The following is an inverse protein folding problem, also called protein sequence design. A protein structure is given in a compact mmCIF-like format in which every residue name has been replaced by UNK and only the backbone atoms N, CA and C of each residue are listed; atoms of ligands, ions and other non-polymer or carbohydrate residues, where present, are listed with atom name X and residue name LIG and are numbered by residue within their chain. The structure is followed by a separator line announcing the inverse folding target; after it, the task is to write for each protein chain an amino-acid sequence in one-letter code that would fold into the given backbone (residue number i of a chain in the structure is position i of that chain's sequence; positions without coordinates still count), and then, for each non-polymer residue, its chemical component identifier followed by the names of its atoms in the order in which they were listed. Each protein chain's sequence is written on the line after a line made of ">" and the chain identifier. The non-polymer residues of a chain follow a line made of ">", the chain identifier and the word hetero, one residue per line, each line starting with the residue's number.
data_IF_766502493019
#
_entry.id   IF_766502493019
#
_cell.length_a   1.000
_cell.length_b   1.000
_cell.length_c   1.000
_cell.angle_alpha   90.00
_cell.angle_beta   90.00
_cell.angle_gamma   90.00
#
_symmetry.space_group_name_H-M   'P 1'
#
loop_
_entity.id
_entity.type
_entity.pdbx_description
1 polymer ?
#
# COMPACT_ATOMS: atom_id res chain seq x y z
N UNK A 1 -24.11 -24.87 -35.01
CA UNK A 1 -23.76 -23.94 -34.62
C UNK A 1 -22.68 -23.92 -33.69
N UNK A 2 -21.71 -23.19 -34.09
CA UNK A 2 -20.10 -23.26 -32.87
C UNK A 2 -20.28 -22.28 -31.91
N UNK A 3 -21.19 -22.72 -30.83
CA UNK A 3 -21.02 -21.24 -29.69
C UNK A 3 -19.72 -21.12 -29.68
N UNK A 4 -19.25 -20.20 -30.24
CA UNK A 4 -17.74 -19.62 -29.65
C UNK A 4 -17.22 -19.67 -28.56
N UNK A 5 -16.14 -20.54 -28.43
CA UNK A 5 -15.77 -20.80 -27.13
C UNK A 5 -14.95 -19.14 -26.66
N UNK A 6 -15.35 -18.99 -25.48
CA UNK A 6 -14.80 -17.12 -25.26
C UNK A 6 -13.37 -17.09 -24.94
N UNK A 7 -12.58 -17.51 -25.71
CA UNK A 7 -11.18 -17.19 -25.74
C UNK A 7 -10.67 -16.31 -24.67
N UNK A 8 -10.11 -16.96 -23.40
CA UNK A 8 -9.43 -16.30 -22.57
C UNK A 8 -8.28 -15.60 -23.13
N UNK A 9 -7.93 -14.61 -22.63
CA UNK A 9 -6.80 -13.26 -23.53
C UNK A 9 -5.51 -14.28 -22.99
N UNK A 10 -4.79 -13.75 -23.95
CA UNK A 10 -3.38 -14.63 -23.55
C UNK A 10 -2.90 -13.45 -22.66
N UNK A 11 -1.94 -13.63 -21.93
CA UNK A 11 -1.34 -12.99 -20.64
C UNK A 11 -0.53 -11.59 -20.91
N UNK A 12 0.17 -12.06 -22.28
CA UNK A 12 1.14 -11.03 -22.54
C UNK A 12 0.06 -9.57 -23.10
N UNK A 13 -0.97 -10.10 -24.14
CA UNK A 13 -1.78 -9.45 -24.57
C UNK A 13 -2.74 -8.75 -23.43
N UNK A 14 -3.30 -8.93 -22.47
CA UNK A 14 -3.90 -8.98 -21.37
C UNK A 14 -3.21 -7.75 -20.90
N UNK A 15 -2.15 -7.85 -20.93
CA UNK A 15 -0.74 -7.16 -19.49
C UNK A 15 -0.85 -5.95 -20.21
N UNK A 16 -0.64 -6.05 -21.62
CA UNK A 16 -0.56 -4.64 -22.52
C UNK A 16 -1.59 -3.83 -22.35
N UNK A 17 -3.03 -4.53 -22.75
CA UNK A 17 -4.59 -3.70 -22.70
C UNK A 17 -4.62 -3.14 -21.06
N UNK A 18 -4.39 -3.92 -20.03
CA UNK A 18 -4.77 -3.73 -18.73
C UNK A 18 -3.49 -2.41 -18.73
N UNK A 19 -2.62 -2.12 -19.25
CA UNK A 19 -1.19 -0.99 -19.15
C UNK A 19 -2.08 -0.21 -19.34
N UNK A 20 -2.36 -0.42 -20.59
CA UNK A 20 -3.23 0.81 -21.47
C UNK A 20 -4.07 1.84 -20.74
N UNK A 21 -5.26 1.06 -20.55
CA UNK A 21 -6.49 1.09 -19.39
C UNK A 21 -5.52 2.10 -18.19
N UNK A 22 -4.58 1.23 -17.86
CA UNK A 22 -4.05 2.37 -16.36
C UNK A 22 -3.84 3.33 -16.67
N UNK A 23 -2.67 3.84 -17.96
CA UNK A 23 -2.37 5.00 -17.95
C UNK A 23 -3.41 5.96 -18.32
N UNK A 24 -4.79 5.45 -19.10
CA UNK A 24 -6.00 6.30 -19.41
C UNK A 24 -6.52 6.37 -18.00
N UNK A 25 -6.57 5.75 -17.00
CA UNK A 25 -7.01 6.15 -15.72
C UNK A 25 -6.33 7.07 -14.83
N UNK A 26 -5.09 6.69 -15.25
CA UNK A 26 -4.08 8.23 -14.28
C UNK A 26 -4.37 9.20 -15.05
N UNK A 27 -4.02 9.04 -16.52
CA UNK A 27 -4.09 10.57 -16.91
C UNK A 27 -5.52 11.40 -16.57
N UNK A 28 -7.13 10.42 -16.54
CA UNK A 28 -8.01 11.28 -16.45
C UNK A 28 -8.00 11.75 -14.48
N UNK A 29 -7.15 11.12 -13.90
CA UNK A 29 -7.05 11.38 -11.97
C UNK A 29 -6.65 12.50 -11.95
N UNK A 30 -5.34 13.05 -12.86
CA UNK A 30 -4.19 13.91 -13.07
C UNK A 30 -5.27 14.77 -13.61
N UNK A 31 -5.35 14.79 -15.07
CA UNK A 31 -6.30 15.77 -15.52
C UNK A 31 -7.38 16.52 -14.72
N UNK A 32 -8.20 15.82 -14.25
CA UNK A 32 -9.15 16.17 -12.97
C UNK A 32 -9.22 15.93 -11.49
N UNK A 33 -8.15 16.68 -10.52
CA UNK A 33 -8.52 16.16 -9.47
C UNK A 33 -9.97 16.06 -8.67
N UNK A 34 -11.14 16.58 -8.99
CA UNK A 34 -12.16 16.01 -8.53
C UNK A 34 -12.79 15.47 -9.46
N UNK A 35 -12.29 14.59 -10.14
CA UNK A 35 -13.24 13.13 -10.93
C UNK A 35 -13.28 12.66 -10.11
N UNK A 36 -14.86 11.89 -10.07
CA UNK A 36 -15.09 11.07 -9.59
C UNK A 36 -15.35 9.40 -10.36
N UNK A 37 -14.81 8.58 -10.71
CA UNK A 37 -15.20 7.41 -11.59
C UNK A 37 -16.11 6.73 -11.17
N UNK A 38 -17.18 6.71 -11.49
CA UNK A 38 -18.59 6.08 -11.53
C UNK A 38 -18.90 4.96 -12.06
N UNK A 39 -18.16 4.29 -13.24
CA UNK A 39 -18.36 3.16 -14.37
C UNK A 39 -17.17 2.74 -14.14
N UNK A 40 -16.46 1.72 -13.35
CA UNK A 40 -15.28 1.41 -12.96
C UNK A 40 -15.21 -0.62 -12.62
N UNK A 41 -16.32 -0.55 -12.19
CA UNK A 41 -16.56 -2.13 -11.68
C UNK A 41 -16.49 -2.83 -12.91
N UNK A 42 -16.90 -2.70 -14.18
CA UNK A 42 -16.60 -3.66 -15.43
C UNK A 42 -15.64 -3.98 -15.78
N UNK A 43 -14.53 -3.33 -15.32
CA UNK A 43 -13.04 -3.07 -15.42
C UNK A 43 -12.44 -4.31 -14.62
N UNK A 44 -13.11 -4.53 -13.19
CA UNK A 44 -12.58 -5.53 -11.96
C UNK A 44 -12.91 -6.99 -12.85
N UNK A 45 -14.44 -7.24 -13.32
CA UNK A 45 -14.24 -8.92 -14.04
C UNK A 45 -14.44 -8.73 -15.61
N UNK A 46 -13.31 -7.69 -15.97
CA UNK A 46 -13.54 -7.67 -17.52
C UNK A 46 -12.05 -8.68 -17.55
N UNK A 47 -11.79 -10.29 -19.09
CA UNK A 47 -11.39 -11.06 -19.00
C UNK A 47 -9.63 -10.39 -19.09
N UNK A 48 -9.14 -9.41 -19.50
CA UNK A 48 -7.84 -8.85 -19.37
C UNK A 48 -6.98 -8.75 -17.53
N UNK A 49 -7.97 -7.96 -16.84
CA UNK A 49 -8.24 -7.67 -15.95
C UNK A 49 -7.58 -9.21 -14.86
N UNK A 50 -8.85 -10.00 -15.09
CA UNK A 50 -8.74 -11.12 -14.58
C UNK A 50 -7.31 -11.80 -14.64
N UNK A 51 -7.04 -11.85 -15.57
CA UNK A 51 -5.63 -12.86 -16.40
C UNK A 51 -4.62 -12.13 -15.70
N UNK A 52 -4.50 -11.14 -15.63
CA UNK A 52 -3.42 -9.99 -15.29
C UNK A 52 -3.05 -10.33 -13.69
N UNK A 53 -4.58 -10.44 -13.15
CA UNK A 53 -4.92 -10.41 -11.58
C UNK A 53 -4.27 -12.18 -10.85
N UNK A 54 -4.64 -13.01 -11.93
CA UNK A 54 -4.54 -14.16 -11.78
C UNK A 54 -2.89 -14.58 -11.82
N UNK A 55 -2.21 -14.53 -13.01
CA UNK A 55 -0.96 -14.45 -12.89
C UNK A 55 0.42 -13.75 -11.76
N UNK A 56 -0.40 -12.53 -11.19
CA UNK A 56 -0.18 -11.76 -9.79
C UNK A 56 -0.34 -12.87 -8.92
N UNK A 57 -1.46 -13.61 -8.68
CA UNK A 57 -1.32 -14.11 -7.71
C UNK A 57 -0.81 -16.21 -7.74
N UNK A 58 -0.92 -16.23 -8.82
CA UNK A 58 -0.23 -17.35 -8.90
C UNK A 58 1.23 -17.23 -8.66
N UNK A 59 1.51 -15.99 -9.48
CA UNK A 59 3.52 -15.91 -9.35
C UNK A 59 3.75 -15.28 -8.35
N UNK A 60 3.05 -15.33 -6.95
CA UNK A 60 3.36 -14.89 -5.70
C UNK A 60 3.96 -15.93 -5.17
N UNK A 61 4.67 -15.43 -3.94
CA UNK A 61 5.18 -16.94 -2.74
C UNK A 61 4.13 -17.31 -2.12
N UNK A 62 2.86 -16.70 -2.23
CA UNK A 62 2.31 -17.01 -1.34
C UNK A 62 1.27 -18.04 -2.17
N UNK A 63 1.29 -18.29 -3.27
CA UNK A 63 0.45 -19.24 -4.19
C UNK A 63 0.42 -20.36 -3.46
N UNK A 64 1.01 -21.22 -2.81
CA UNK A 64 1.38 -22.02 -2.49
C UNK A 64 0.48 -22.59 -0.75
N UNK A 65 -0.06 -21.36 -0.34
CA UNK A 65 -0.98 -21.35 1.21
C UNK A 65 -2.54 -21.43 0.48
N UNK A 66 -3.29 -21.76 0.94
CA UNK A 66 -4.91 -21.99 1.28
C UNK A 66 -5.44 -20.64 1.74
N UNK A 67 -6.22 -20.82 1.87
CA UNK A 67 -7.54 -19.56 2.30
C UNK A 67 -8.14 -20.58 3.62
N UNK A 68 -9.91 -20.19 3.65
CA UNK A 68 -10.43 -20.94 5.02
C UNK A 68 -11.09 -22.24 4.07
N UNK A 69 -11.73 -22.25 2.73
CA UNK A 69 -11.71 -23.06 1.55
C UNK A 69 -10.42 -23.73 1.00
N UNK A 70 -9.59 -23.81 1.90
CA UNK A 70 -8.65 -25.07 1.45
C UNK A 70 -7.83 -25.28 -0.07
N UNK A 71 -8.38 -24.20 -0.83
CA UNK A 71 -7.72 -24.00 -2.09
C UNK A 71 -6.50 -22.71 -2.24
N UNK A 72 -5.44 -23.72 -2.34
CA UNK A 72 -4.45 -22.76 -3.24
C UNK A 72 -4.08 -22.26 -4.46
N UNK A 73 -3.80 -20.98 -4.59
CA UNK A 73 -3.40 -20.66 -6.30
C UNK A 73 -2.18 -21.98 -6.82
N UNK A 74 -1.62 -22.29 -6.38
CA UNK A 74 -0.92 -23.51 -6.66
C UNK A 74 -1.53 -24.88 -6.77
N UNK A 75 -2.99 -24.97 -6.42
CA UNK A 75 -3.47 -26.13 -6.73
C UNK A 75 -4.44 -26.40 -7.88
N UNK A 76 -4.68 -24.49 -8.58
CA UNK A 76 -5.40 -24.89 -9.90
C UNK A 76 -4.11 -25.23 -10.63
N UNK A 77 -4.76 -26.74 -11.62
CA UNK A 77 -3.71 -26.82 -12.73
C UNK A 77 -3.48 -25.39 -13.26
N UNK A 78 -2.75 -25.64 -14.57
CA UNK A 78 -2.72 -24.65 -15.50
C UNK A 78 -4.04 -24.99 -16.64
N UNK A 79 -3.56 -24.24 -17.50
CA UNK A 79 -4.98 -24.31 -18.83
C UNK A 79 -6.60 -24.23 -18.57
N UNK A 80 -7.11 -25.24 -18.63
CA UNK A 80 -8.74 -25.52 -19.12
C UNK A 80 -8.71 -24.99 -17.09
N UNK A 81 -8.54 -25.22 -16.16
CA UNK A 81 -8.52 -25.47 -14.94
C UNK A 81 -8.77 -24.01 -14.21
N UNK A 82 -7.99 -22.90 -15.05
CA UNK A 82 -7.87 -21.76 -15.08
C UNK A 82 -8.76 -20.58 -15.52
N UNK A 83 -8.97 -21.41 -16.59
CA UNK A 83 -10.09 -20.75 -17.30
C UNK A 83 -11.65 -20.46 -16.76
N UNK A 84 -11.88 -21.71 -16.51
CA UNK A 84 -13.04 -22.77 -15.67
C UNK A 84 -12.86 -21.47 -13.91
N UNK A 85 -12.22 -21.44 -13.47
CA UNK A 85 -11.55 -20.93 -11.91
C UNK A 85 -12.34 -19.17 -12.35
N UNK A 86 -11.28 -18.79 -13.29
CA UNK A 86 -11.73 -17.24 -13.78
C UNK A 86 -12.91 -17.06 -14.26
N UNK A 87 -13.75 -17.92 -15.17
CA UNK A 87 -14.97 -17.69 -15.47
C UNK A 87 -16.06 -17.46 -14.00
N UNK A 88 -15.72 -18.53 -13.34
CA UNK A 88 -16.59 -18.81 -12.27
C UNK A 88 -16.16 -17.56 -10.97
N UNK A 89 -15.34 -16.74 -10.96
CA UNK A 89 -15.04 -15.53 -10.42
C UNK A 89 -15.30 -14.04 -11.03
N UNK A 90 -15.51 -14.27 -13.12
CA UNK A 90 -16.21 -13.63 -13.32
C UNK A 90 -17.67 -13.57 -13.64
N UNK A 91 -18.29 -14.48 -13.57
CA UNK A 91 -19.51 -14.69 -13.64
C UNK A 91 -20.14 -14.26 -11.91
N UNK A 92 -19.60 -14.39 -10.76
CA UNK A 92 -19.60 -14.08 -9.57
C UNK A 92 -19.89 -12.26 -9.80
N UNK A 93 -18.82 -11.97 -9.85
CA UNK A 93 -19.05 -10.44 -10.36
C UNK A 93 -19.67 -9.61 -11.14
N UNK A 94 -20.10 -10.25 -12.22
CA UNK A 94 -20.79 -9.76 -13.24
C UNK A 94 -22.47 -9.60 -12.34
N UNK A 95 -22.85 -11.22 -11.68
CA UNK A 95 -24.30 -11.44 -11.28
C UNK A 95 -24.35 -10.67 -9.80
N UNK A 96 -23.30 -10.37 -9.32
CA UNK A 96 -22.97 -9.15 -7.82
C UNK A 96 -23.44 -10.37 -6.95
N UNK A 97 -23.24 -11.85 -7.06
CA UNK A 97 -23.37 -12.74 -6.13
C UNK A 97 -22.07 -12.91 -5.38
N UNK A 98 -21.08 -12.27 -5.66
CA UNK A 98 -19.63 -12.38 -4.82
C UNK A 98 -19.31 -11.75 -3.73
N UNK A 99 -19.19 -12.70 -2.48
CA UNK A 99 -19.20 -12.12 -1.23
C UNK A 99 -18.08 -12.99 -0.54
N UNK A 100 -16.72 -12.20 -0.09
CA UNK A 100 -15.56 -12.24 0.14
C UNK A 100 -15.56 -13.48 1.35
N UNK A 101 -14.80 -14.27 1.37
CA UNK A 101 -14.92 -14.95 2.83
C UNK A 101 -13.88 -14.50 3.89
N UNK A 102 -14.38 -15.04 5.34
CA UNK A 102 -13.18 -14.77 6.34
C UNK A 102 -11.72 -15.36 6.10
N UNK A 103 -11.04 -14.30 6.55
CA UNK A 103 -9.52 -14.86 6.37
C UNK A 103 -9.30 -15.49 7.21
N UNK A 104 -8.31 -16.64 6.71
CA UNK A 104 -7.54 -17.56 7.68
C UNK A 104 -6.35 -17.27 8.27
N UNK A 105 -6.58 -17.03 9.68
CA UNK A 105 -5.84 -16.34 10.50
C UNK A 105 -4.26 -17.88 10.93
N UNK A 106 -3.14 -16.72 10.69
CA UNK A 106 -1.96 -17.23 10.78
C UNK A 106 -1.18 -17.10 11.47
N UNK A 107 -0.66 -17.18 12.68
CA UNK A 107 0.63 -16.68 13.22
C UNK A 107 2.07 -16.82 12.93
N UNK A 108 2.76 -15.51 12.60
CA UNK A 108 4.52 -15.76 12.26
C UNK A 108 4.88 -14.91 13.47
N UNK A 109 6.10 -15.65 13.54
CA UNK A 109 7.37 -15.35 14.38
C UNK A 109 7.63 -13.47 13.78
N UNK A 110 7.99 -12.68 14.91
CA UNK A 110 8.32 -11.10 14.46
C UNK A 110 9.97 -11.17 14.55
N UNK A 111 10.75 -10.91 13.51
CA UNK A 111 11.72 -11.06 13.34
C UNK A 111 12.59 -10.51 14.59
N UNK A 112 13.38 -10.86 15.61
CA UNK A 112 13.70 -10.12 16.53
C UNK A 112 12.91 -9.98 17.52
N UNK A 113 11.80 -10.38 17.82
CA UNK A 113 11.12 -10.36 18.89
C UNK A 113 10.51 -11.68 19.24
N UNK A 114 10.17 -12.14 21.01
CA UNK A 114 9.20 -13.05 21.27
C UNK A 114 7.57 -12.66 20.43
N UNK A 115 7.38 -11.94 19.81
CA UNK A 115 6.14 -11.14 19.68
C UNK A 115 5.56 -12.08 18.61
N UNK A 116 4.42 -12.25 18.02
CA UNK A 116 4.03 -12.67 17.13
C UNK A 116 2.87 -11.67 16.24
N UNK A 117 2.75 -11.70 15.35
CA UNK A 117 2.73 -11.64 13.75
C UNK A 117 1.10 -11.96 13.74
N UNK A 118 0.32 -11.51 13.57
CA UNK A 118 -1.23 -11.86 13.15
C UNK A 118 -1.36 -11.77 11.43
N UNK A 119 -1.20 -12.61 10.71
CA UNK A 119 -1.57 -12.54 9.32
C UNK A 119 -2.72 -13.30 8.50
N UNK A 120 -3.30 -12.80 8.36
CA UNK A 120 -4.78 -12.97 7.08
C UNK A 120 -4.72 -13.59 6.07
N UNK A 121 -5.31 -14.69 6.05
CA UNK A 121 -4.97 -15.56 4.56
C UNK A 121 -6.20 -15.73 3.58
N UNK A 122 -6.64 -14.56 2.48
CA UNK A 122 -7.58 -14.73 1.65
C UNK A 122 -7.51 -16.22 0.95
N UNK A 123 -8.91 -16.50 0.82
CA UNK A 123 -9.05 -17.75 -0.13
C UNK A 123 -8.67 -17.30 -1.93
N UNK A 124 -8.02 -18.06 -2.30
CA UNK A 124 -7.29 -17.68 -3.87
C UNK A 124 -8.40 -16.66 -4.85
N UNK A 125 -9.99 -16.80 -5.38
CA UNK A 125 -10.87 -15.80 -5.58
C UNK A 125 -10.53 -15.07 -4.79
N UNK A 126 -10.36 -14.61 -3.26
CA UNK A 126 -10.74 -13.11 -2.69
C UNK A 126 -9.30 -12.62 -3.37
N UNK A 127 -8.24 -13.12 -3.61
CA UNK A 127 -6.96 -12.65 -4.05
C UNK A 127 -6.89 -12.30 -5.52
N UNK A 128 -7.21 -12.98 -6.22
CA UNK A 128 -7.89 -12.71 -7.70
C UNK A 128 -8.83 -11.42 -7.99
N UNK A 129 -9.61 -11.31 -7.40
CA UNK A 129 -10.48 -10.50 -6.71
C UNK A 129 -9.82 -9.24 -6.42
N UNK A 130 -8.99 -9.08 -5.15
CA UNK A 130 -8.94 -8.03 -4.63
C UNK A 130 -7.28 -7.29 -5.52
N UNK A 131 -6.76 -8.25 -6.14
CA UNK A 131 -5.63 -8.11 -7.42
C UNK A 131 -6.14 -7.19 -8.59
N UNK A 132 -7.52 -7.82 -8.89
CA UNK A 132 -8.52 -6.93 -9.86
C UNK A 132 -8.64 -5.76 -9.59
N UNK A 133 -9.32 -5.26 -8.40
CA UNK A 133 -9.68 -4.31 -8.29
C UNK A 133 -8.47 -2.91 -7.42
N UNK A 134 -7.24 -3.96 -7.06
CA UNK A 134 -6.31 -2.99 -6.97
C UNK A 134 -5.73 -2.56 -8.59
N UNK A 135 -5.76 -3.48 -9.51
CA UNK A 135 -5.40 -3.03 -10.95
C UNK A 135 -6.01 -1.87 -11.68
N UNK A 136 -7.50 -1.40 -10.95
CA UNK A 136 -8.15 -0.47 -11.59
C UNK A 136 -8.15 0.63 -10.18
N UNK A 137 -7.80 0.54 -9.23
CA UNK A 137 -7.82 1.79 -8.12
C UNK A 137 -6.30 2.48 -8.24
N UNK A 138 -5.87 1.70 -7.98
CA UNK A 138 -4.26 2.05 -8.19
C UNK A 138 -3.71 3.23 -8.86
N UNK A 139 -4.12 3.20 -10.38
CA UNK A 139 -3.58 4.92 -11.04
C UNK A 139 -4.37 5.75 -10.59
N UNK A 140 -5.79 5.47 -10.01
CA UNK A 140 -6.35 6.25 -10.02
C UNK A 140 -6.39 7.41 -8.85
N UNK A 141 -5.59 6.76 -7.48
CA UNK A 141 -5.15 7.36 -5.58
C UNK A 141 -3.32 7.46 -6.51
N UNK A 142 -2.92 6.72 -7.32
CA UNK A 142 -1.22 6.97 -7.33
C UNK A 142 -1.03 8.52 -8.06
N UNK A 143 -2.23 9.13 -8.55
CA UNK A 143 -2.28 10.94 -9.12
C UNK A 143 -2.30 11.34 -8.01
N UNK A 144 -2.85 11.30 -6.95
CA UNK A 144 -3.41 12.04 -6.10
C UNK A 144 -2.24 11.66 -4.63
N UNK A 145 -1.61 10.36 -4.76
CA UNK A 145 -0.44 10.30 -3.77
C UNK A 145 0.71 11.64 -3.46
N UNK A 146 1.28 12.13 -2.55
CA UNK A 146 2.00 12.78 -2.32
C UNK A 146 3.51 12.39 -2.40
N UNK A 147 4.36 13.17 -2.78
CA UNK A 147 5.60 12.38 -3.26
C UNK A 147 6.02 12.35 -1.92
N UNK A 148 5.77 12.59 -0.82
CA UNK A 148 6.60 12.22 0.37
C UNK A 148 6.34 10.75 0.75
N UNK A 149 5.12 10.04 0.29
CA UNK A 149 5.36 8.70 0.23
C UNK A 149 5.72 7.64 -0.37
N UNK A 150 6.63 6.42 0.09
CA UNK A 150 7.48 5.69 -0.33
C UNK A 150 6.90 4.39 -0.02
N UNK A 151 5.96 3.53 0.41
CA UNK A 151 6.02 2.42 0.62
C UNK A 151 4.35 2.10 -0.02
N UNK A 152 4.92 0.69 -0.40
CA UNK A 152 3.24 0.08 -1.48
C UNK A 152 3.16 0.90 -2.43
N UNK A 153 4.02 1.52 -3.18
CA UNK A 153 3.68 2.81 -4.54
C UNK A 153 4.28 1.71 -5.83
N UNK A 154 3.75 1.87 -6.85
CA UNK A 154 4.85 1.50 -7.94
C UNK A 154 5.84 2.55 -8.07
N UNK A 155 7.41 1.84 -8.65
CA UNK A 155 8.42 2.64 -8.89
C UNK A 155 8.81 3.33 -7.68
N UNK A 156 8.23 2.94 -6.41
CA UNK A 156 8.95 3.59 -5.38
C UNK A 156 9.58 2.33 -4.48
N UNK A 157 11.01 3.07 -4.09
CA UNK A 157 11.53 2.10 -3.36
C UNK A 157 11.86 2.75 -1.75
N UNK A 158 12.61 1.54 -0.85
CA UNK A 158 13.16 2.05 0.47
C UNK A 158 14.17 2.91 0.14
N UNK A 159 15.09 2.85 -0.89
CA UNK A 159 16.33 3.19 -1.16
C UNK A 159 16.01 5.20 -1.49
N UNK A 160 14.68 5.00 -1.94
CA UNK A 160 14.37 6.46 -2.40
C UNK A 160 13.87 7.89 -1.26
N UNK A 161 13.15 6.49 -0.22
CA UNK A 161 12.91 7.07 0.92
C UNK A 161 14.32 7.56 1.93
N UNK A 162 15.38 6.58 1.64
CA UNK A 162 16.54 6.56 2.79
C UNK A 162 17.53 7.60 1.92
N UNK A 163 17.11 8.21 0.43
CA UNK A 163 17.78 9.23 -0.60
C UNK A 163 17.21 10.50 -0.18
N UNK A 164 16.10 10.48 0.47
CA UNK A 164 15.44 11.79 0.56
C UNK A 164 15.64 11.94 2.38
N UNK A 165 15.73 10.81 3.23
CA UNK A 165 15.97 11.31 4.29
C UNK A 165 17.56 11.74 4.58
N UNK A 166 18.17 11.33 3.70
CA UNK A 166 19.57 12.03 3.43
C UNK A 166 19.89 13.18 3.25
N UNK A 167 19.06 13.58 2.02
CA UNK A 167 19.36 15.03 1.70
C UNK A 167 18.49 16.05 2.29
N UNK A 168 17.55 15.87 3.25
CA UNK A 168 17.19 16.47 4.62
C UNK A 168 18.66 16.77 5.44
N UNK A 169 19.13 15.94 6.12
CA UNK A 169 19.93 16.01 6.39
C UNK A 169 21.53 16.83 6.54
N UNK A 170 21.17 16.20 5.23
CA UNK A 170 23.31 17.34 4.56
C UNK A 170 22.77 18.75 4.43
N UNK A 171 21.02 19.20 4.57
CA UNK A 171 20.51 20.88 4.84
C UNK A 171 20.04 20.96 6.19
N UNK A 172 20.74 20.57 6.94
CA UNK A 172 20.52 20.80 8.64
C UNK A 172 19.26 20.27 8.81
N UNK A 173 18.38 19.20 8.34
CA UNK A 173 17.69 18.89 9.19
C UNK A 173 17.76 18.06 10.19
N UNK A 174 18.23 18.06 11.13
CA UNK A 174 18.91 17.07 12.19
C UNK A 174 17.61 16.12 13.57
N UNK A 175 17.32 17.40 13.42
CA UNK A 175 16.09 17.11 14.47
C UNK A 175 14.77 15.95 13.77
N UNK A 176 14.88 14.65 14.34
CA UNK A 176 13.55 13.37 13.79
C UNK A 176 12.65 13.36 14.83
N UNK A 177 11.75 13.55 14.28
CA UNK A 177 10.62 12.67 14.76
C UNK A 177 10.30 11.46 14.23
N UNK A 178 10.26 10.62 14.68
CA UNK A 178 9.82 9.14 14.61
C UNK A 178 8.81 8.84 14.85
N UNK A 179 7.74 8.42 13.60
CA UNK A 179 6.40 7.64 14.40
C UNK A 179 6.15 6.39 13.57
N UNK A 180 5.80 5.34 14.54
CA UNK A 180 5.28 3.84 14.24
C UNK A 180 4.18 3.65 14.47
N UNK A 181 2.81 3.70 13.54
CA UNK A 181 1.38 4.03 13.74
C UNK A 181 1.38 2.27 14.24
N UNK A 182 1.03 2.36 15.52
CA UNK A 182 0.56 0.53 16.11
C UNK A 182 -0.60 0.09 15.39
N UNK A 183 -0.64 -0.70 15.23
CA UNK A 183 -1.24 -1.61 14.63
C UNK A 183 -2.23 -1.25 13.39
N UNK A 184 -1.15 -0.55 12.30
CA UNK A 184 -2.33 0.32 11.32
C UNK A 184 -3.03 0.01 10.82
N UNK A 185 -2.70 -1.42 10.16
CA UNK A 185 -4.04 -2.07 9.38
C UNK A 185 -5.30 -2.15 10.30
N UNK A 186 -5.19 -3.09 11.59
CA UNK A 186 -5.89 -3.30 12.51
C UNK A 186 -6.61 -1.89 13.18
N UNK A 187 -6.01 -1.05 13.23
CA UNK A 187 -6.53 0.40 13.97
C UNK A 187 -6.94 1.54 12.85
N UNK A 188 -7.55 1.30 11.39
CA UNK A 188 -8.09 1.70 10.59
C UNK A 188 -9.24 1.37 10.37
N UNK A 189 -10.24 2.83 10.95
CA UNK A 189 -11.18 3.26 10.89
C UNK A 189 -11.63 3.06 9.24
N UNK A 190 -12.38 1.56 8.99
CA UNK A 190 -13.58 1.42 7.57
C UNK A 190 -14.26 2.69 7.12
N UNK A 191 -14.99 3.28 7.89
CA UNK A 191 -15.80 4.72 7.91
C UNK A 191 -14.83 5.74 7.05
N UNK A 192 -13.37 5.50 7.58
CA UNK A 192 -12.63 6.58 7.44
C UNK A 192 -12.02 6.34 5.87
N UNK A 193 -11.97 5.18 5.80
CA UNK A 193 -10.78 4.71 4.33
C UNK A 193 -12.20 4.73 3.40
N UNK A 194 -13.05 4.20 3.94
CA UNK A 194 -14.22 4.68 2.97
C UNK A 194 -14.76 6.10 2.24
N UNK A 195 -14.68 7.11 3.45
CA UNK A 195 -14.49 8.55 3.13
C UNK A 195 -13.69 8.88 2.01
N UNK A 196 -12.62 8.51 2.38
CA UNK A 196 -11.38 8.48 1.23
C UNK A 196 -11.36 8.01 -0.20
N UNK A 197 -11.88 6.95 -0.05
CA UNK A 197 -12.22 6.10 -1.54
C UNK A 197 -13.52 6.71 -2.17
N UNK A 198 -14.31 7.12 -1.45
CA UNK A 198 -15.84 7.65 -2.35
C UNK A 198 -15.22 9.44 -2.88
N UNK A 199 -13.73 10.03 -2.69
CA UNK A 199 -13.38 11.17 -3.03
C UNK A 199 -13.44 10.96 -4.59
N UNK A 200 -12.90 9.71 -4.59
CA UNK A 200 -12.12 9.66 -5.72
C UNK A 200 -13.55 8.30 -6.82
N UNK A 201 -14.01 7.91 -6.13
CA UNK A 201 -15.01 6.41 -6.80
C UNK A 201 -16.15 6.71 -6.12
N UNK A 202 -17.29 7.08 -7.28
CA UNK A 202 -18.71 7.43 -7.39
C UNK A 202 -19.39 5.97 -7.44
N UNK A 203 -18.67 5.05 -7.85
CA UNK A 203 -18.96 3.72 -8.49
C UNK A 203 -20.05 2.47 -7.30
N UNK A 204 -20.65 2.73 -6.71
CA UNK A 204 -21.42 1.93 -5.68
C UNK A 204 -21.22 0.52 -5.50
N UNK A 205 -21.13 -0.09 -6.78
CA UNK A 205 -20.56 -1.37 -6.99
C UNK A 205 -18.90 -1.76 -6.75
N UNK A 206 -18.51 -0.91 -7.02
CA UNK A 206 -16.94 -1.26 -6.00
C UNK A 206 -16.32 -0.60 -4.75
N UNK A 207 -17.58 0.49 -4.53
CA UNK A 207 -17.67 1.00 -3.16
C UNK A 207 -17.96 -0.55 -2.10
N UNK A 208 -19.11 -1.14 -2.77
CA UNK A 208 -19.53 -2.25 -1.89
C UNK A 208 -18.59 -3.24 -2.04
N UNK A 209 -17.66 -3.32 -2.84
CA UNK A 209 -16.31 -4.76 -3.15
C UNK A 209 -15.90 -4.19 -2.23
N UNK A 210 -15.10 -3.08 -1.60
CA UNK A 210 -14.19 -2.54 -1.02
C UNK A 210 -14.49 -2.80 0.47
N UNK A 211 -15.87 -2.22 0.81
CA UNK A 211 -16.52 -2.11 2.00
C UNK A 211 -16.92 -3.67 2.41
N UNK A 212 -17.30 -4.66 1.60
CA UNK A 212 -17.32 -6.08 1.83
C UNK A 212 -15.78 -6.61 2.05
N UNK A 213 -14.82 -6.38 1.06
CA UNK A 213 -13.55 -6.94 2.15
C UNK A 213 -12.60 -6.17 3.28
N UNK A 214 -13.24 -5.10 3.83
CA UNK A 214 -12.95 -4.24 5.08
C UNK A 214 -13.69 -5.01 6.21
N UNK A 215 -14.61 -5.75 5.80
CA UNK A 215 -15.37 -6.37 6.98
C UNK A 215 -15.84 -8.39 6.90
N UNK A 216 -14.94 -8.59 5.71
CA UNK A 216 -14.82 -9.94 5.75
C UNK A 216 -14.71 -11.04 6.65
N UNK A 217 -14.15 -10.10 7.61
CA UNK A 217 -13.72 -11.09 9.67
C UNK A 217 -12.87 -11.77 8.90
N UNK A 218 -11.79 -12.12 10.15
CA UNK A 218 -10.79 -13.34 10.83
C UNK A 218 -12.00 -14.36 11.06
N UNK A 219 -11.32 -15.69 10.56
CA UNK A 219 -10.99 -17.20 10.93
C UNK A 219 -10.13 -17.31 12.03
N UNK A 220 -10.03 -17.70 13.47
CA UNK A 220 -9.07 -17.79 13.70
C UNK A 220 -8.58 -19.33 13.89
N UNK A 221 -7.55 -19.15 14.40
CA UNK A 221 -7.04 -21.06 14.53
C UNK A 221 -7.93 -22.06 14.88
N UNK A 222 -8.93 -21.60 16.31
CA UNK A 222 -9.66 -22.56 16.49
C UNK A 222 -11.01 -22.44 15.70
N UNK A 223 -11.04 -21.62 14.56
CA UNK A 223 -12.31 -21.86 14.18
C UNK A 223 -13.15 -20.99 14.25
N UNK A 224 -13.41 -20.28 15.17
CA UNK A 224 -14.22 -19.01 15.55
C UNK A 224 -14.25 -17.95 14.78
N UNK A 225 -15.53 -17.56 14.01
CA UNK A 225 -15.24 -16.33 13.06
C UNK A 225 -15.45 -15.51 13.75
N UNK A 226 -14.53 -14.23 13.84
CA UNK A 226 -14.70 -12.73 14.64
C UNK A 226 -14.60 -11.59 13.77
N UNK A 227 -16.12 -11.14 13.81
CA UNK A 227 -16.25 -9.93 13.09
C UNK A 227 -15.11 -8.73 13.28
N UNK A 228 -14.53 -8.28 11.91
CA UNK A 228 -14.18 -7.22 12.16
C UNK A 228 -14.58 -5.46 12.12
N UNK A 229 -14.85 -5.02 12.95
CA UNK A 229 -15.70 -3.70 12.90
C UNK A 229 -14.58 -2.59 12.72
N UNK A 230 -13.18 -2.82 12.65
CA UNK A 230 -11.75 -2.10 12.73
C UNK A 230 -10.89 -2.96 12.28
N UNK A 231 -10.90 -4.09 12.95
CA UNK A 231 -9.73 -4.89 11.88
C UNK A 231 -9.81 -5.11 10.10
N UNK A 232 -8.47 -4.50 9.94
CA UNK A 232 -8.09 -4.99 8.32
C UNK A 232 -7.45 -5.80 8.62
N UNK A 233 -7.80 -7.13 7.91
CA UNK A 233 -6.76 -8.83 7.89
C UNK A 233 -5.15 -7.89 7.61
N UNK A 234 -4.64 -7.71 8.33
CA UNK A 234 -3.06 -7.50 7.82
C UNK A 234 -2.69 -8.87 6.75
N UNK A 235 -2.51 -8.83 5.40
CA UNK A 235 -2.40 -9.87 4.35
C UNK A 235 -3.47 -9.90 3.26
N UNK A 236 -4.45 -9.25 3.30
CA UNK A 236 -5.10 -8.99 1.89
C UNK A 236 -4.16 -8.02 0.91
N UNK A 237 -4.49 -8.64 -0.36
CA UNK A 237 -3.68 -7.96 -1.61
C UNK A 237 -4.10 -6.03 -1.51
N UNK A 238 -5.37 -5.47 -1.53
CA UNK A 238 -5.76 -5.16 -1.38
C UNK A 238 -5.51 -3.83 -0.86
N UNK A 239 -5.20 -4.15 0.90
CA UNK A 239 -5.12 -3.67 2.12
C UNK A 239 -4.57 -2.69 2.08
N UNK A 240 -2.83 -2.76 1.39
CA UNK A 240 -1.50 -1.60 1.37
C UNK A 240 -2.20 -0.47 0.77
N UNK A 241 -2.66 -0.68 -0.34
CA UNK A 241 -3.55 0.54 -1.04
C UNK A 241 -4.43 1.68 -0.32
N UNK A 242 -5.46 0.61 0.28
CA UNK A 242 -6.35 1.21 1.56
C UNK A 242 -5.69 2.04 3.04
N UNK A 243 -4.65 1.39 3.10
CA UNK A 243 -3.75 1.67 4.23
C UNK A 243 -2.95 3.05 3.76
N UNK A 244 -3.13 3.38 2.27
CA UNK A 244 -2.02 4.50 1.43
C UNK A 244 -3.01 5.69 1.47
N UNK A 245 -4.41 4.83 0.59
CA UNK A 245 -5.06 6.13 0.72
C UNK A 245 -5.97 7.21 2.12
N UNK A 246 -5.81 5.73 3.14
CA UNK A 246 -6.59 6.88 4.69
C UNK A 246 -5.07 7.50 5.14
N UNK A 247 -4.02 6.83 4.65
CA UNK A 247 -2.58 7.75 5.36
C UNK A 247 -2.16 8.99 4.66
N UNK A 248 -2.66 8.77 3.44
CA UNK A 248 -2.52 10.23 2.35
C UNK A 248 -2.80 11.58 3.46
N UNK A 249 -3.73 11.57 4.22
CA UNK A 249 -4.42 12.89 5.00
C UNK A 249 -3.15 13.18 5.70
N UNK A 250 -2.31 12.41 6.32
CA UNK A 250 -0.61 12.73 6.70
C UNK A 250 -0.39 13.56 5.66
N UNK A 251 -0.16 12.95 4.95
CA UNK A 251 0.96 13.53 4.18
C UNK A 251 0.38 14.73 3.48
N UNK A 252 -0.92 15.02 3.19
CA UNK A 252 -1.58 16.25 2.80
C UNK A 252 -1.83 17.46 3.92
N UNK A 253 -1.53 16.77 4.79
CA UNK A 253 -1.22 17.76 5.84
C UNK A 253 0.11 18.24 6.47
N UNK A 254 0.95 17.57 5.87
CA UNK A 254 2.86 18.04 6.50
C UNK A 254 2.92 18.58 4.63
N UNK A 255 2.57 18.59 3.91
CA UNK A 255 2.72 18.87 2.59
C UNK A 255 2.43 20.90 2.46
N UNK A 256 0.90 20.58 2.80
CA UNK A 256 0.36 21.76 3.19
C UNK A 256 1.01 22.98 3.76
N UNK A 257 1.24 22.31 5.03
CA UNK A 257 2.72 23.15 5.95
C UNK A 257 3.78 23.08 5.40
N UNK A 258 4.92 22.50 4.33
CA UNK A 258 5.77 22.88 3.76
C UNK A 258 5.66 24.00 2.56
N UNK A 259 4.22 23.60 1.95
CA UNK A 259 4.18 24.35 0.71
C UNK A 259 3.85 25.85 1.05
N UNK A 260 2.82 26.04 2.61
CA UNK A 260 2.62 27.34 2.44
C UNK A 260 4.12 28.38 2.66
N UNK A 261 5.07 27.81 3.05
CA UNK A 261 6.88 28.59 2.77
C UNK A 261 7.09 27.85 1.49
N UNK A 262 6.59 28.28 0.78
CA UNK A 262 7.25 27.96 -0.99
C UNK A 262 8.50 28.15 -0.88
N UNK A 263 9.53 29.30 -0.73
CA UNK A 263 10.71 29.06 -1.05
C UNK A 263 11.96 29.32 0.12
N UNK A 264 13.08 28.27 0.10
CA UNK A 264 13.84 28.46 0.98
C UNK A 264 13.53 29.69 1.78
N UNK A 265 14.11 30.75 1.29
CA UNK A 265 14.11 32.33 2.40
C UNK A 265 12.60 32.63 3.08
N UNK A 266 12.00 32.30 2.62
CA UNK A 266 10.40 32.07 3.45
C UNK A 266 10.50 31.27 4.61
N UNK A 267 11.13 30.08 4.09
CA UNK A 267 11.42 29.10 5.26
C UNK A 267 11.98 29.36 5.94
N UNK A 268 13.15 29.92 5.96
CA UNK A 268 13.84 30.08 7.16
C UNK A 268 13.92 31.03 7.69
N UNK A 269 12.88 32.52 7.31
CA UNK A 269 12.49 33.50 7.84
C UNK A 269 11.23 33.31 8.93
N UNK A 270 10.54 32.44 8.00
CA UNK A 270 9.73 31.74 9.40
C UNK A 270 10.51 30.97 10.54
N UNK A 271 11.42 30.23 10.30
CA UNK A 271 12.05 29.80 11.90
C UNK A 271 12.68 30.69 12.18
N UNK A 272 13.86 31.73 11.89
CA UNK A 272 13.98 33.10 12.55
C UNK A 272 13.12 33.94 13.75
N UNK A 273 11.64 33.31 13.01
CA UNK A 273 10.46 33.96 13.99
C UNK A 273 9.78 33.27 14.86
N UNK A 274 11.15 31.88 15.25
CA UNK A 274 10.81 30.82 15.98
C UNK A 274 8.93 30.09 15.74
N UNK A 275 9.28 30.12 14.55
CA UNK A 275 8.28 28.80 13.47
C UNK A 275 8.71 27.63 13.37
N UNK A 276 8.29 26.76 13.03
CA UNK A 276 8.47 25.12 12.79
C UNK A 276 8.28 25.27 11.06
N UNK A 277 8.90 24.54 10.26
CA UNK A 277 9.18 23.59 9.27
C UNK A 277 9.90 22.32 9.22
N UNK A 278 9.35 21.37 9.15
CA UNK A 278 8.94 20.10 8.93
C UNK A 278 9.03 19.16 7.19
N UNK A 279 9.69 17.98 7.39
CA UNK A 279 9.34 17.61 6.26
C UNK A 279 9.15 16.32 6.71
N UNK A 280 8.06 15.46 5.92
CA UNK A 280 7.64 14.33 6.55
C UNK A 280 8.48 13.09 5.28
N UNK A 281 9.24 12.12 5.65
CA UNK A 281 9.12 11.13 4.42
C UNK A 281 8.53 9.90 5.06
N UNK A 282 7.10 9.07 4.28
CA UNK A 282 6.62 8.18 4.66
C UNK A 282 6.73 6.81 4.38
N UNK A 283 7.31 5.65 5.05
CA UNK A 283 7.35 4.30 3.81
C UNK A 283 6.33 3.57 5.16
N UNK A 284 5.26 3.11 4.65
CA UNK A 284 3.95 2.53 4.51
C UNK A 284 3.48 3.23 6.03
N UNK A 285 3.64 2.68 7.27
CA UNK A 285 3.10 2.97 8.62
C UNK A 285 4.13 3.77 9.11
N UNK A 286 5.70 3.59 8.46
CA UNK A 286 6.67 4.25 9.32
C UNK A 286 6.49 5.83 8.85
N UNK A 287 6.89 6.63 9.88
CA UNK A 287 6.37 7.98 9.33
C UNK A 287 8.42 8.97 10.42
N UNK A 288 8.71 9.67 9.26
CA UNK A 288 9.41 10.87 9.78
C UNK A 288 9.74 11.93 9.14
N UNK A 289 9.40 12.90 10.56
CA UNK A 289 9.61 14.40 10.07
C UNK A 289 10.87 14.63 10.61
N UNK A 290 11.34 15.30 9.74
CA UNK A 290 12.61 16.21 10.35
C UNK A 290 12.28 17.60 10.05
N UNK A 291 12.95 17.67 11.24
CA UNK A 291 13.17 19.90 11.46
C UNK A 291 14.39 20.48 11.96
N UNK A 292 14.70 21.73 11.82
CA UNK A 292 15.84 22.09 12.15
C UNK A 292 16.09 22.55 13.43
N UNK A 293 15.08 22.42 13.92
CA UNK A 293 14.93 23.07 15.81
C UNK A 293 14.47 22.05 16.70
N UNK A 294 15.13 21.97 17.25
CA UNK A 294 14.83 21.03 18.82
C UNK A 294 13.37 21.33 19.57
N UNK A 295 12.97 22.28 19.43
CA UNK A 295 12.14 23.49 19.90
C UNK A 295 10.35 22.83 19.45
N UNK A 296 10.44 21.83 19.10
CA UNK A 296 9.47 21.65 17.80
C UNK A 296 8.79 20.11 17.77
N UNK A 297 9.17 19.30 18.80
CA UNK A 297 8.78 18.07 19.35
C UNK A 297 7.56 17.58 19.72
N UNK A 298 7.43 18.95 20.48
CA UNK A 298 6.12 18.73 21.53
C UNK A 298 4.67 19.26 20.11
N UNK A 299 4.94 20.28 19.39
CA UNK A 299 4.22 20.75 18.69
C UNK A 299 3.71 19.83 17.30
N UNK A 300 4.22 18.38 17.22
CA UNK A 300 4.12 17.86 16.68
C UNK A 300 3.11 16.94 16.68
N UNK A 301 3.12 16.22 17.86
CA UNK A 301 1.96 15.54 18.36
C UNK A 301 0.71 15.58 18.50
N UNK A 302 0.30 17.17 18.90
CA UNK A 302 -1.03 17.41 19.03
C UNK A 302 -2.03 17.74 17.58
N UNK A 303 -1.03 17.72 16.55
CA UNK A 303 -1.78 17.52 15.35
C UNK A 303 -1.61 16.31 14.74
N UNK A 304 -1.04 14.96 15.10
CA UNK A 304 -1.13 13.47 14.90
C UNK A 304 -2.13 13.29 15.94
N UNK A 305 -2.43 13.39 17.05
CA UNK A 305 -3.33 12.55 17.61
C UNK A 305 -4.68 13.59 17.59
N UNK A 306 -5.24 14.58 16.92
CA UNK A 306 -6.41 14.77 16.14
C UNK A 306 -7.29 14.35 15.55
N UNK A 307 -6.44 13.71 14.56
CA UNK A 307 -7.47 13.24 13.51
C UNK A 307 -7.65 11.66 14.12
N UNK A 308 -9.00 11.47 14.04
CA UNK A 308 -9.99 10.76 14.49
C UNK A 308 -9.54 9.02 13.58
N UNK A 309 -8.61 9.32 12.90
CA UNK A 309 -8.22 8.47 11.59
C UNK A 309 -7.71 7.04 12.43
N UNK A 310 -6.88 7.59 13.22
CA UNK A 310 -5.80 6.31 13.66
C UNK A 310 -6.24 5.44 15.26
N UNK A 311 -5.64 4.96 15.69
CA UNK A 311 -5.45 4.49 16.98
C UNK A 311 -4.40 5.23 17.45
N UNK A 312 -3.41 4.39 18.92
CA UNK A 312 -2.33 5.50 19.37
C UNK A 312 -0.92 5.21 18.35
N UNK A 313 -0.27 6.53 17.77
CA UNK A 313 0.91 6.64 17.68
C UNK A 313 1.86 6.78 18.15
N UNK A 314 2.79 6.01 18.09
CA UNK A 314 3.86 5.78 19.07
C UNK A 314 4.53 6.71 18.67
N UNK A 315 5.22 7.64 19.18
CA UNK A 315 6.88 7.99 18.60
C UNK A 315 7.88 8.59 19.32
N UNK A 316 9.27 8.85 18.74
CA UNK A 316 10.59 9.24 19.53
C UNK A 316 11.00 10.43 18.93
N UNK A 317 11.35 10.96 19.60
CA UNK A 317 12.14 12.16 19.23
C UNK A 317 13.16 12.62 19.63
N UNK A 318 14.47 12.51 18.61
CA UNK A 318 15.58 12.40 18.74
C UNK A 318 16.48 13.36 17.79
N UNK A 319 17.74 13.61 18.65
CA UNK A 319 18.97 14.79 16.96
C UNK A 319 19.82 13.82 16.98
N UNK A 320 19.70 12.99 15.91
CA UNK A 320 20.23 12.25 14.87
C UNK A 320 21.54 13.15 13.64
N UNK A 321 22.70 13.12 14.49
CA UNK A 321 23.96 13.18 13.80
C UNK A 321 23.90 12.32 12.11
N UNK A 322 23.51 12.46 11.49
CA UNK A 322 24.03 11.86 10.01
C UNK A 322 25.03 11.04 9.57
N UNK A 323 25.71 10.69 11.17
CA UNK A 323 27.21 10.12 10.62
C UNK A 323 27.08 8.12 10.74
N UNK A 324 25.83 7.56 10.87
CA UNK A 324 25.55 5.81 11.00
C UNK A 324 25.02 5.82 10.37
N UNK A 325 25.69 4.31 9.92
CA UNK A 325 25.28 3.35 9.52
C UNK A 325 24.07 2.57 10.05
N UNK A 326 23.73 2.70 10.91
CA UNK A 326 22.61 2.13 11.53
C UNK A 326 21.05 2.36 11.45
N UNK A 327 20.76 4.07 10.65
CA UNK A 327 19.94 4.27 11.04
C UNK A 327 19.15 3.96 9.10
N UNK A 328 20.29 3.69 8.33
CA UNK A 328 20.20 2.69 6.90
C UNK A 328 19.53 1.68 7.09
N UNK A 329 20.20 0.80 8.41
CA UNK A 329 19.64 -0.46 8.61
C UNK A 329 18.59 -0.88 8.90
N UNK A 330 18.22 0.37 10.14
CA UNK A 330 16.89 -0.02 10.31
C UNK A 330 15.71 0.48 9.75
N UNK A 331 15.75 1.32 8.34
CA UNK A 331 14.50 1.51 7.46
C UNK A 331 14.88 0.24 5.92
N UNK A 332 16.00 -0.53 5.73
CA UNK A 332 16.35 -1.34 4.96
C UNK A 332 15.53 -2.49 5.71
N UNK A 333 15.35 -2.98 7.04
CA UNK A 333 15.12 -4.12 7.36
C UNK A 333 13.60 -4.06 7.83
N UNK A 334 12.79 -2.61 7.75
CA UNK A 334 11.64 -2.48 7.78
C UNK A 334 10.82 -2.83 6.42
N UNK A 335 11.45 -2.27 5.55
CA UNK A 335 11.26 -2.66 4.12
C UNK A 335 11.09 -3.61 3.70
N UNK A 336 12.06 -4.43 4.14
CA UNK A 336 12.21 -5.99 3.47
C UNK A 336 10.97 -6.73 4.22
N UNK A 337 10.59 -6.59 5.18
CA UNK A 337 9.30 -6.87 6.04
C UNK A 337 8.44 -6.34 5.60
N UNK A 338 7.90 -5.05 5.16
CA UNK A 338 7.25 -4.74 4.67
C UNK A 338 6.82 -5.26 2.85
N UNK A 339 7.86 -5.27 2.49
CA UNK A 339 7.77 -5.78 0.99
C UNK A 339 7.63 -7.93 0.92
N UNK A 340 7.55 -8.04 1.87
CA UNK A 340 7.51 -9.72 2.35
C UNK A 340 6.56 -10.43 1.12
N UNK A 341 6.59 -10.63 0.25
CA UNK A 341 6.01 -11.54 -0.62
C UNK A 341 4.47 -10.95 -1.78
N UNK A 342 4.05 -9.75 -1.35
CA UNK A 342 3.03 -9.25 -2.12
C UNK A 342 2.89 -7.65 -3.10
N UNK A 343 3.73 -7.77 -2.63
CA UNK A 343 3.75 -6.36 -4.02
C UNK A 343 5.02 -6.57 -4.61
N UNK A 344 4.84 -7.16 -6.05
CA UNK A 344 6.07 -6.37 -7.22
C UNK A 344 5.50 -5.33 -8.19
N UNK A 345 6.67 -4.43 -8.12
CA UNK A 345 5.58 -3.32 -8.92
C UNK A 345 5.98 -3.45 -10.67
N UNK A 346 5.01 -3.31 -11.13
CA UNK A 346 5.19 -3.43 -12.71
C UNK A 346 6.41 -2.77 -13.27
N UNK A 347 6.90 -3.84 -13.92
CA UNK A 347 7.85 -4.20 -15.19
C UNK A 347 9.93 -4.17 -14.63
N UNK A 348 10.03 -4.88 -13.53
CA UNK A 348 11.30 -5.03 -13.10
C UNK A 348 11.44 -6.57 -13.23
N UNK A 349 11.85 -6.74 -14.52
CA UNK A 349 12.86 -8.24 -14.42
C UNK A 349 13.35 -8.73 -13.30
N UNK A 350 13.27 -9.89 -13.09
CA UNK A 350 14.09 -10.86 -12.08
C UNK A 350 15.58 -10.70 -12.14
N UNK A 351 15.85 -9.97 -11.13
CA UNK A 351 17.52 -9.74 -11.26
C UNK A 351 18.35 -8.77 -10.83
N UNK A 352 17.95 -8.72 -9.09
CA UNK A 352 18.95 -7.65 -8.84
C UNK A 352 19.20 -8.09 -7.42
N UNK A 353 20.12 -9.24 -6.99
CA UNK A 353 20.44 -9.39 -5.78
C UNK A 353 20.84 -8.54 -5.38
N UNK A 354 21.17 -7.96 -4.33
CA UNK A 354 21.78 -6.68 -3.27
C UNK A 354 22.92 -7.62 -2.96
N UNK A 355 24.31 -7.48 -4.00
CA UNK A 355 25.47 -7.78 -3.41
C UNK A 355 25.88 -6.92 -2.57
N UNK A 356 26.94 -7.55 -1.43
CA UNK A 356 27.59 -6.69 -0.44
C UNK A 356 28.24 -5.37 -1.03
N UNK A 357 28.44 -5.41 -2.52
CA UNK A 357 29.18 -4.34 -3.49
C UNK A 357 28.14 -2.84 -3.86
N UNK A 358 27.10 -3.00 -3.68
CA UNK A 358 25.86 -2.05 -3.71
C UNK A 358 26.25 -1.06 -1.93
N UNK A 359 26.28 -1.63 -1.21
CA UNK A 359 27.00 -0.98 -0.20
C UNK A 359 27.98 0.05 0.31
N UNK A 360 28.87 -0.68 -0.67
CA UNK A 360 30.20 0.13 -0.79
C UNK A 360 30.12 1.15 -2.28
N UNK A 361 29.80 0.91 -2.91
CA UNK A 361 29.65 1.88 -4.03
C UNK A 361 29.19 3.70 -2.70
N UNK A 362 28.34 3.10 -2.14
CA UNK A 362 27.71 4.10 -1.77
C UNK A 362 28.72 5.04 -0.62
N UNK A 363 29.92 4.41 -0.16
CA UNK A 363 31.22 4.57 0.79
C UNK A 363 32.28 5.07 -0.84
N UNK A 364 32.31 4.93 -1.72
CA UNK A 364 33.30 5.67 -2.50
C UNK A 364 32.60 6.97 -3.51
N UNK A 365 31.69 7.24 -3.61
CA UNK A 365 31.21 8.00 -3.81
C UNK A 365 30.96 10.12 -2.78
N UNK A 366 31.58 9.52 -1.67
CA UNK A 366 32.01 10.33 -0.92
C UNK A 366 33.19 10.54 -0.19
N UNK A 367 34.41 10.03 -0.98
CA UNK A 367 35.60 10.96 -0.60
C UNK A 367 36.31 12.27 -1.50
#
# INVERSE_FOLDING_TARGET
>A
MNIGESQWPDPVGAARRVRQMQCKLHQWAVGDPDRRFDDVFNLVYHPDFLTVAWERVAGNKGARTAGVDRVSPASIAEGAQVVEFLEQVREQLKSRTFAPLPVRERLIPKPGSSKLRRLGIPTAMDRVVQASLVLVLEPVFEADFKPVSYGFRPRRRAQDAIAEIHALGSRNYHWVFEADIAACFDELKHSAVMGRVRRRVADKRVLALVKAFLTAGVMSTDGKVRSSNTDTPQGGIVSPLLANIALSVLDEHFCAKWDAHRTPWRREAYRKRGGATYRIVRYADLCRARHKSAYVGHRIMPHVDREPLWGRVSGRFARHNLAGPGDVHRLSRKARTASGGWYRPWGVSSGVTLSRAACLRVRSAFR
#
